data_IF_560944321609
#
_entry.id   IF_560944321609
#
_cell.length_a   1.000
_cell.length_b   1.000
_cell.length_c   1.000
_cell.angle_alpha   90.00
_cell.angle_beta   90.00
_cell.angle_gamma   90.00
#
_symmetry.space_group_name_H-M   'P 1'
#
loop_
_entity.id
_entity.type
_entity.pdbx_description
1 polymer ?
#
# COMPACT_ATOMS: atom_id res chain seq x y z
N UNK A 1 -8.55 16.56 -14.00
CA UNK A 1 -9.04 15.40 -14.33
C UNK A 1 -10.16 14.52 -13.45
N UNK A 2 -11.20 14.18 -13.40
CA UNK A 2 -12.23 13.31 -12.56
C UNK A 2 -11.52 12.36 -11.65
N UNK A 3 -10.89 11.97 -10.51
CA UNK A 3 -10.15 10.94 -9.50
C UNK A 3 -10.52 9.41 -10.41
N UNK A 4 -12.03 9.03 -10.59
CA UNK A 4 -12.39 7.96 -11.06
C UNK A 4 -11.67 7.98 -12.34
N UNK A 5 -11.59 8.90 -13.12
CA UNK A 5 -10.68 8.56 -14.72
C UNK A 5 -9.30 8.61 -14.09
N UNK A 6 -8.95 9.54 -13.28
CA UNK A 6 -7.73 9.19 -12.64
C UNK A 6 -6.93 8.00 -12.79
N UNK A 7 -7.33 7.17 -11.60
CA UNK A 7 -7.58 5.60 -11.28
C UNK A 7 -7.72 4.69 -12.46
N UNK A 8 -8.37 4.73 -12.74
CA UNK A 8 -9.03 3.98 -14.34
C UNK A 8 -7.94 3.80 -15.07
N UNK A 9 -7.50 5.08 -15.47
CA UNK A 9 -6.13 5.07 -15.90
C UNK A 9 -4.62 4.88 -15.79
N UNK A 10 -4.50 5.12 -14.45
CA UNK A 10 -3.56 4.33 -13.08
C UNK A 10 -3.66 2.98 -13.59
N UNK A 11 -4.65 2.58 -12.92
CA UNK A 11 -4.62 0.80 -13.11
C UNK A 11 -4.61 0.52 -14.52
N UNK A 12 -5.06 1.00 -15.35
CA UNK A 12 -4.66 0.35 -16.79
C UNK A 12 -2.90 0.60 -17.34
N UNK A 13 -2.29 1.34 -16.94
CA UNK A 13 -0.86 1.81 -16.65
C UNK A 13 -0.64 0.58 -15.80
N UNK A 14 -0.88 0.11 -14.54
CA UNK A 14 -0.30 -1.18 -13.33
C UNK A 14 -0.17 -2.11 -14.10
N UNK A 15 -2.06 -2.39 -15.15
CA UNK A 15 -1.73 -3.43 -15.68
C UNK A 15 -1.20 -4.25 -16.75
N UNK A 16 -0.35 -3.04 -17.30
CA UNK A 16 0.55 -3.13 -18.59
C UNK A 16 2.00 -3.30 -18.54
N UNK A 17 1.80 -2.79 -16.97
CA UNK A 17 3.22 -2.97 -16.26
C UNK A 17 3.85 -3.78 -15.38
N UNK A 18 3.13 -4.68 -14.89
CA UNK A 18 3.01 -5.75 -14.43
C UNK A 18 2.54 -6.79 -15.42
N UNK A 19 1.92 -7.37 -16.60
CA UNK A 19 2.09 -7.84 -17.34
C UNK A 19 2.86 -9.12 -17.93
N UNK A 20 2.68 -9.94 -17.59
CA UNK A 20 3.53 -11.19 -17.54
C UNK A 20 4.39 -11.28 -16.80
N UNK A 21 5.06 -10.42 -15.89
CA UNK A 21 6.61 -10.87 -14.74
C UNK A 21 5.69 -12.03 -13.67
N UNK A 22 6.59 -12.55 -13.36
CA UNK A 22 6.10 -13.57 -12.24
C UNK A 22 6.28 -12.97 -10.80
N UNK A 23 7.94 -11.95 -10.75
CA UNK A 23 8.07 -11.61 -9.93
C UNK A 23 7.59 -10.74 -8.92
N UNK A 24 7.12 -10.63 -7.91
CA UNK A 24 6.44 -9.54 -7.37
C UNK A 24 6.85 -8.96 -6.58
N UNK A 25 8.32 -9.03 -6.13
CA UNK A 25 8.94 -8.00 -6.19
C UNK A 25 9.20 -7.07 -6.84
N UNK A 26 9.59 -7.43 -8.28
CA UNK A 26 9.81 -6.24 -9.25
C UNK A 26 8.20 -5.91 -9.46
N UNK A 27 7.57 -6.82 -9.57
CA UNK A 27 5.67 -5.74 -9.69
C UNK A 27 5.90 -4.81 -8.79
N UNK A 28 5.58 -5.18 -7.42
CA UNK A 28 5.52 -4.44 -5.93
C UNK A 28 6.60 -3.29 -6.20
N UNK A 29 7.66 -3.31 -6.43
CA UNK A 29 8.52 -2.30 -7.01
C UNK A 29 7.95 -1.02 -8.03
N UNK A 30 7.60 -1.45 -9.33
CA UNK A 30 7.03 -1.01 -10.32
C UNK A 30 5.89 -0.54 -9.96
N UNK A 31 5.39 -0.39 -9.11
CA UNK A 31 3.82 -0.14 -8.70
C UNK A 31 3.82 0.68 -7.48
N UNK A 32 5.14 0.53 -6.84
CA UNK A 32 5.39 2.00 -6.07
C UNK A 32 5.64 2.56 -6.39
N UNK A 33 6.45 2.90 -7.55
CA UNK A 33 7.20 3.56 -8.48
C UNK A 33 6.09 4.67 -9.36
N UNK A 34 5.53 3.53 -9.59
CA UNK A 34 4.30 4.62 -11.17
C UNK A 34 3.14 5.10 -10.18
N UNK A 35 3.12 4.84 -8.61
CA UNK A 35 2.01 5.57 -7.57
C UNK A 35 2.66 6.70 -7.39
N UNK A 36 4.20 6.86 -6.73
CA UNK A 36 4.55 7.81 -6.08
C UNK A 36 4.82 9.15 -6.96
N UNK A 37 4.96 8.58 -8.33
CA UNK A 37 5.33 9.42 -9.41
C UNK A 37 3.66 10.39 -9.78
N UNK A 38 2.79 9.28 -9.85
CA UNK A 38 1.28 9.53 -10.22
C UNK A 38 0.05 10.22 -9.08
N UNK A 39 0.49 10.07 -7.63
CA UNK A 39 -0.33 10.78 -6.85
C UNK A 39 0.50 11.47 -6.07
N UNK A 40 -0.34 12.92 -6.42
CA UNK A 40 0.33 13.79 -5.88
C UNK A 40 -0.29 14.02 -3.94
N UNK A 41 0.88 15.42 -3.46
CA UNK A 41 1.01 14.84 -2.03
C UNK A 41 1.33 13.74 -1.29
N UNK A 42 1.22 13.11 -1.85
CA UNK A 42 2.13 11.81 -1.50
C UNK A 42 4.02 11.86 -0.91
N UNK A 43 4.22 11.51 0.36
CA UNK A 43 6.09 11.46 0.74
C UNK A 43 6.14 10.25 0.66
N UNK A 44 5.17 9.38 0.88
CA UNK A 44 5.67 7.91 1.03
C UNK A 44 4.65 6.44 0.13
N UNK A 45 5.46 5.83 -0.68
CA UNK A 45 4.35 4.95 -1.37
C UNK A 45 5.26 3.42 -1.52
N UNK A 46 4.34 2.40 -0.72
CA UNK A 46 5.19 1.23 -0.96
C UNK A 46 4.20 0.05 -0.16
N UNK A 47 5.19 -1.21 -0.10
CA UNK A 47 4.38 -2.67 0.47
C UNK A 47 5.65 -2.53 1.92
N UNK A 48 4.96 -3.37 2.85
CA UNK A 48 5.21 -4.61 3.52
C UNK A 48 4.51 -5.46 3.45
N UNK A 49 5.13 -6.53 3.55
CA UNK A 49 5.62 -8.10 3.28
C UNK A 49 5.44 -8.84 4.72
N UNK A 50 4.33 -10.12 4.36
CA UNK A 50 4.24 -11.12 5.54
C UNK A 50 5.10 -11.72 5.76
N UNK A 51 6.31 -11.52 6.39
CA UNK A 51 7.28 -12.74 6.79
C UNK A 51 7.17 -12.99 8.27
N UNK A 52 7.59 -14.08 8.55
CA UNK A 52 7.47 -14.81 9.69
C UNK A 52 6.12 -14.24 10.72
N UNK A 53 5.07 -13.77 10.17
CA UNK A 53 3.82 -13.77 11.22
C UNK A 53 4.02 -12.19 11.54
N UNK A 54 5.11 -11.34 11.14
CA UNK A 54 5.12 -9.52 11.07
C UNK A 54 5.12 -9.47 9.12
N UNK A 55 4.95 -7.71 9.42
CA UNK A 55 4.92 -7.17 8.31
C UNK A 55 6.92 -6.49 8.32
N UNK A 56 6.98 -7.08 7.34
CA UNK A 56 8.51 -6.61 6.49
C UNK A 56 8.38 -5.95 5.43
N UNK A 57 9.54 -4.55 5.53
CA UNK A 57 9.42 -3.59 4.96
C UNK A 57 9.78 -4.29 3.35
N UNK A 58 9.38 -3.72 2.38
CA UNK A 58 9.25 -4.37 1.03
C UNK A 58 9.64 -2.87 -0.19
N UNK A 59 9.51 -3.16 -1.35
CA UNK A 59 9.85 -2.30 -2.39
C UNK A 59 9.03 -0.81 -1.98
N UNK A 60 9.49 0.21 -2.09
CA UNK A 60 8.87 1.61 -1.60
C UNK A 60 9.51 2.62 -2.37
N UNK A 61 8.80 3.72 -2.63
CA UNK A 61 9.00 4.68 -2.39
C UNK A 61 9.11 6.11 -1.73
N UNK A 62 10.30 6.95 -1.30
CA UNK A 62 10.16 7.88 -0.41
C UNK A 62 11.31 7.66 1.00
N UNK A 63 11.40 7.89 1.86
CA UNK A 63 12.64 8.37 2.91
C UNK A 63 12.48 7.15 3.52
N UNK A 64 13.52 6.67 4.89
CA UNK A 64 14.18 5.90 5.06
C UNK A 64 12.70 5.19 6.21
N UNK A 65 11.92 3.71 6.56
CA UNK A 65 11.13 3.67 7.34
C UNK A 65 11.51 2.67 8.42
N UNK A 66 10.35 2.10 8.63
CA UNK A 66 10.54 0.98 9.63
C UNK A 66 10.56 -0.42 8.79
N UNK A 67 11.64 -1.31 9.20
CA UNK A 67 11.97 -2.34 8.89
C UNK A 67 10.47 -3.54 9.01
N UNK A 68 10.04 -3.80 10.58
CA UNK A 68 9.04 -4.21 10.65
C UNK A 68 8.10 -3.78 11.35
N UNK A 69 7.04 -4.05 11.84
CA UNK A 69 5.39 -3.94 12.13
C UNK A 69 4.72 -5.13 12.28
N UNK A 70 4.80 -5.04 13.70
CA UNK A 70 3.95 -6.27 14.65
C UNK A 70 2.50 -5.97 13.65
N UNK A 71 1.84 -7.44 13.50
CA UNK A 71 0.24 -7.41 13.38
C UNK A 71 -0.19 -6.54 14.32
N UNK A 72 -1.70 -6.10 14.40
CA UNK A 72 -2.37 -4.77 15.35
C UNK A 72 -1.48 -3.67 15.86
N UNK A 73 -0.25 -3.46 15.18
CA UNK A 73 0.35 -2.60 15.69
C UNK A 73 0.48 -1.24 14.56
N UNK A 74 0.49 0.16 15.06
CA UNK A 74 0.20 0.91 14.12
C UNK A 74 -0.74 0.93 12.80
N UNK A 75 -0.80 1.73 11.55
CA UNK A 75 -2.04 1.92 10.81
C UNK A 75 -1.87 0.49 10.22
N UNK A 76 -0.76 0.17 9.20
CA UNK A 76 0.00 -0.94 8.64
C UNK A 76 -0.20 -2.60 9.52
N UNK A 77 0.22 -2.20 10.64
CA UNK A 77 -0.70 -3.43 11.76
C UNK A 77 -1.70 -3.71 11.61
N UNK A 78 -2.41 -2.98 12.01
CA UNK A 78 -3.85 -3.02 12.72
C UNK A 78 -4.99 -3.39 10.68
N UNK A 79 -4.50 -2.44 9.88
CA UNK A 79 -4.82 -2.90 8.62
C UNK A 79 -4.86 -4.62 8.26
N UNK A 80 -3.45 -5.51 8.62
CA UNK A 80 -3.80 -6.78 8.76
C UNK A 80 -4.08 -7.46 9.82
N UNK A 81 -4.36 -7.05 10.92
CA UNK A 81 -5.05 -7.45 11.70
C UNK A 81 -6.50 -7.73 11.71
N UNK A 82 -7.14 -7.02 11.40
CA UNK A 82 -8.66 -6.47 10.79
C UNK A 82 -9.07 -6.77 9.66
N UNK A 83 -8.04 -7.07 8.61
CA UNK A 83 -8.09 -7.67 7.30
C UNK A 83 -8.75 -6.63 6.45
N UNK A 84 -8.79 -5.15 7.01
CA UNK A 84 -9.99 -4.45 6.18
C UNK A 84 -8.56 -2.76 5.99
N UNK A 85 -8.99 -2.42 4.62
CA UNK A 85 -7.98 -1.17 4.88
C UNK A 85 -8.69 -0.45 5.80
N UNK A 86 -7.29 0.45 6.21
CA UNK A 86 -7.15 1.56 6.89
C UNK A 86 -7.23 2.75 6.19
N UNK A 87 -8.57 3.83 6.18
CA UNK A 87 -7.96 5.01 5.43
C UNK A 87 -7.55 6.47 7.09
N UNK A 88 -6.69 7.04 7.20
CA UNK A 88 -6.70 7.47 8.18
C UNK A 88 -6.36 9.19 8.15
N UNK A 89 -7.34 9.99 8.35
CA UNK A 89 -7.37 11.66 8.08
C UNK A 89 -5.94 12.37 8.76
N UNK A 90 -5.82 11.75 10.27
CA UNK A 90 -5.02 12.50 10.77
C UNK A 90 -4.28 11.01 12.03
N UNK A 91 -2.82 10.81 11.52
CA UNK A 91 -2.04 9.23 11.77
C UNK A 91 -2.11 9.90 13.44
N UNK A 92 -1.91 11.07 14.10
CA UNK A 92 -1.80 11.57 15.17
C UNK A 92 -3.05 11.59 15.91
N UNK A 93 -3.94 11.10 15.83
CA UNK A 93 -4.73 11.06 16.63
C UNK A 93 -5.53 9.41 16.43
N UNK A 94 -4.43 8.42 15.45
CA UNK A 94 -4.56 6.77 15.34
C UNK A 94 -4.12 6.20 16.56
N UNK A 95 -4.66 6.12 17.59
CA UNK A 95 -4.72 4.54 18.88
C UNK A 95 -3.69 3.63 18.44
N UNK A 96 -2.42 3.69 19.14
CA UNK A 96 -1.80 3.16 18.85
C UNK A 96 -0.42 3.30 17.53
N UNK A 97 -0.56 4.24 17.01
CA UNK A 97 0.50 5.30 16.11
C UNK A 97 1.60 4.46 16.47
N UNK A 98 2.90 3.99 15.60
CA UNK A 98 4.21 3.81 15.66
C UNK A 98 4.32 4.76 14.97
N UNK A 99 5.19 6.34 15.54
CA UNK A 99 5.52 7.19 14.45
C UNK A 99 6.86 6.81 13.91
N UNK A 100 6.64 6.33 12.92
CA UNK A 100 8.35 5.64 12.20
C UNK A 100 8.92 7.09 11.08
N UNK A 101 7.56 7.96 10.29
CA UNK A 101 7.81 9.51 9.95
C UNK A 101 7.00 10.60 10.51
N UNK A 102 7.88 11.09 11.03
CA UNK A 102 7.37 12.11 11.73
C UNK A 102 6.46 13.44 10.81
N UNK A 103 6.90 13.41 9.84
CA UNK A 103 5.97 14.47 8.73
C UNK A 103 5.04 13.84 8.59
N UNK A 104 4.60 12.48 8.04
CA UNK A 104 3.07 12.00 7.62
C UNK A 104 2.08 12.78 8.55
N UNK A 105 1.22 12.76 7.88
CA UNK A 105 -0.17 13.50 8.73
C UNK A 105 -1.58 13.06 7.79
N UNK A 106 -1.40 12.06 6.98
CA UNK A 106 -2.31 10.97 6.64
C UNK A 106 -1.89 9.81 5.41
N UNK A 107 -2.86 8.66 5.97
CA UNK A 107 -2.24 7.36 5.22
C UNK A 107 -3.13 6.57 5.26
N UNK A 108 -3.07 6.17 4.15
CA UNK A 108 -3.83 4.38 3.35
C UNK A 108 -3.30 3.32 3.45
N UNK A 109 -3.48 2.20 3.89
CA UNK A 109 -3.13 0.89 4.07
C UNK A 109 -4.08 0.13 3.36
N UNK A 110 -3.80 -1.27 2.24
CA UNK A 110 -4.69 -1.65 1.51
C UNK A 110 -4.40 -3.09 1.62
N UNK A 111 -5.09 -3.92 2.59
CA UNK A 111 -4.12 -5.38 2.42
C UNK A 111 -4.33 -6.00 1.24
N UNK A 112 -3.46 -6.78 0.87
CA UNK A 112 -2.84 -7.37 -0.53
C UNK A 112 -2.75 -9.17 -0.22
N UNK A 113 -4.38 -9.23 -0.96
CA UNK A 113 -4.69 -10.99 -0.98
C UNK A 113 -3.54 -11.82 -1.68
N UNK A 114 -3.55 -12.94 -1.04
CA UNK A 114 -3.39 -14.20 -2.17
C UNK A 114 -3.59 -15.64 -1.86
N UNK A 115 -4.65 -16.32 -2.21
CA UNK A 115 -6.11 -17.86 -1.60
C UNK A 115 -6.21 -17.58 -0.20
N UNK A 116 -6.81 -16.21 -0.08
CA UNK A 116 -7.78 -15.46 1.30
C UNK A 116 -6.66 -15.08 2.39
N UNK A 117 -5.64 -15.11 2.40
CA UNK A 117 -4.65 -15.12 3.01
C UNK A 117 -3.58 -13.32 2.79
N UNK A 118 -3.91 -12.46 3.95
CA UNK A 118 -2.93 -11.71 3.80
C UNK A 118 -1.50 -11.68 3.41
N UNK A 119 -0.65 -11.55 2.31
CA UNK A 119 0.62 -11.72 2.18
C UNK A 119 1.23 -10.17 2.24
N UNK A 120 1.02 -9.45 1.99
CA UNK A 120 1.37 -7.94 2.05
C UNK A 120 0.38 -7.28 2.44
N UNK A 121 0.72 -5.51 2.59
CA UNK A 121 0.51 -4.34 2.85
C UNK A 121 0.34 -3.36 2.06
N UNK A 122 -0.47 -2.78 0.70
CA UNK A 122 0.07 -1.76 0.36
C UNK A 122 -0.04 -0.54 1.03
N UNK A 123 1.18 0.84 1.43
CA UNK A 123 0.87 1.83 2.14
C UNK A 123 1.35 2.64 1.58
N UNK A 124 0.79 3.97 2.01
CA UNK A 124 0.88 5.10 1.47
C UNK A 124 0.11 6.48 2.47
N UNK A 125 1.42 7.41 2.23
CA UNK A 125 1.46 8.35 3.25
C UNK A 125 1.46 9.93 2.72
N UNK A 126 0.93 10.46 3.14
CA UNK A 126 0.85 12.16 2.85
C UNK A 126 1.25 12.97 4.21
N UNK A 127 2.06 14.13 3.74
CA UNK A 127 1.94 15.09 4.47
C UNK A 127 0.60 16.21 4.65
N UNK A 128 0.11 15.71 3.62
CA UNK A 128 -1.57 16.46 4.36
C UNK A 128 -2.54 15.79 4.81
N UNK A 129 -3.24 16.69 5.87
CA UNK A 129 -3.56 15.81 6.54
C UNK A 129 -5.15 15.43 5.55
N UNK A 130 -6.12 14.54 5.87
CA UNK A 130 -7.36 13.87 4.95
C UNK A 130 -6.93 13.79 3.61
N UNK A 131 -5.77 13.86 2.99
CA UNK A 131 -5.49 13.15 1.80
C UNK A 131 -6.49 12.39 1.17
N UNK A 132 -6.82 11.26 1.50
CA UNK A 132 -6.70 10.41 0.63
C UNK A 132 -8.97 10.12 1.19
N UNK A 133 -9.76 9.97 0.22
CA UNK A 133 -11.28 10.12 0.25
C UNK A 133 -11.12 8.76 -0.12
N UNK A 134 -12.96 8.57 -0.11
CA UNK A 134 -13.62 7.64 -0.70
C UNK A 134 -13.26 6.94 -2.06
N UNK A 135 -12.99 8.12 -2.89
CA UNK A 135 -12.66 8.14 -4.37
C UNK A 135 -10.98 7.05 -4.49
N UNK A 136 -10.19 7.73 -3.76
CA UNK A 136 -8.89 7.91 -3.77
C UNK A 136 -9.15 5.86 -3.20
N UNK A 137 -9.62 5.56 -1.90
CA UNK A 137 -9.79 4.06 -1.49
C UNK A 137 -9.85 3.34 -2.05
N UNK A 138 -11.21 3.48 -3.31
CA UNK A 138 -11.74 2.81 -4.56
C UNK A 138 -10.53 2.38 -4.89
N UNK A 139 -9.98 3.61 -5.91
CA UNK A 139 -9.37 3.57 -7.38
C UNK A 139 -7.82 2.54 -6.72
N UNK A 140 -7.24 2.94 -4.98
CA UNK A 140 -6.43 2.05 -4.94
C UNK A 140 -7.09 0.34 -4.57
N UNK A 141 -7.81 0.46 -4.12
CA UNK A 141 -7.95 -0.76 -3.71
C UNK A 141 -7.94 -1.92 -5.28
N UNK A 142 -8.99 -0.97 -6.52
CA UNK A 142 -9.07 -1.63 -7.49
C UNK A 142 -7.50 -1.78 -8.30
N UNK A 143 -6.24 -0.95 -7.99
CA UNK A 143 -5.26 -1.07 -8.25
C UNK A 143 -4.56 -2.23 -7.79
N UNK A 144 -4.36 -2.54 -6.48
CA UNK A 144 -4.07 -3.50 -5.06
C UNK A 144 -4.65 -4.91 -5.84
N UNK A 145 -6.11 -4.66 -6.43
CA UNK A 145 -6.63 -6.25 -7.00
C UNK A 145 -6.05 -6.76 -7.93
N UNK A 146 -5.54 -5.90 -9.11
CA UNK A 146 -4.81 -5.73 -10.31
C UNK A 146 -3.13 -7.01 -10.17
N UNK A 147 -2.69 -6.21 -9.14
CA UNK A 147 -1.69 -7.10 -8.62
C UNK A 147 -2.02 -8.23 -7.94
N UNK A 148 -2.70 -8.19 -7.02
CA UNK A 148 -3.53 -9.60 -6.78
C UNK A 148 -3.93 -10.99 -7.74
N UNK A 149 -4.65 -10.60 -8.82
CA UNK A 149 -4.19 -11.24 -10.21
C UNK A 149 -2.90 -11.56 -10.88
N UNK A 150 -1.95 -11.23 -10.11
CA UNK A 150 -0.65 -11.60 -11.36
C UNK A 150 0.25 -12.76 -10.38
N UNK A 151 -0.47 -12.25 -8.90
CA UNK A 151 0.38 -13.01 -7.92
C UNK A 151 -0.07 -14.52 -8.41
N UNK A 152 1.24 -15.17 -9.02
CA UNK A 152 1.77 -17.08 -9.24
C UNK A 152 1.89 -17.71 -8.21
N UNK A 153 2.93 -17.10 -7.27
CA UNK A 153 2.94 -17.32 -6.30
C UNK A 153 3.93 -16.54 -5.52
N UNK A 154 3.66 -16.90 -4.09
CA UNK A 154 3.72 -15.71 -2.89
C UNK A 154 4.40 -16.57 -2.13
N UNK A 155 5.84 -16.87 -1.67
CA UNK A 155 6.66 -17.44 -0.77
C UNK A 155 6.91 -19.25 -0.98
N UNK A 156 7.45 -19.40 -2.22
CA UNK A 156 7.70 -20.41 -2.26
C UNK A 156 8.87 -20.60 -2.76
N UNK A 157 9.52 -19.63 -2.23
CA UNK A 157 10.94 -18.84 -2.31
C UNK A 157 11.92 -18.78 -0.88
#
# INVERSE_FOLDING_TARGET
>A
MKKTEFYRQLIAQAEVLIAGEKDVIANMANISALLFESLEHVNWAGFYRMIDQELVLGPFQGKVACIRIPVGKGVCGTAVSEGKTQRVADVHQFSGHIACDVVSNSEIVIPVLYQERIVAVLDIDSVVFSRFDEEDQQGLEALVHCLEKNIATYGDQ
#
